data_IF_114295439181
#
_entry.id   IF_114295439181
#
_cell.length_a   1.000
_cell.length_b   1.000
_cell.length_c   1.000
_cell.angle_alpha   90.00
_cell.angle_beta   90.00
_cell.angle_gamma   90.00
#
_symmetry.space_group_name_H-M   'P 1'
#
loop_
_entity.id
_entity.type
_entity.pdbx_description
1 polymer ?
#
# COMPACT_ATOMS: atom_id res chain seq x y z
N UNK A 1 -10.62 -20.40 9.47
CA UNK A 1 -9.76 -19.92 8.09
C UNK A 1 -9.54 -18.36 8.76
N UNK A 2 -8.57 -18.22 8.88
CA UNK A 2 -7.71 -17.25 9.81
C UNK A 2 -8.45 -15.52 8.42
N UNK A 3 -9.19 -14.87 9.55
CA UNK A 3 -9.48 -13.61 8.69
C UNK A 3 -7.99 -12.82 9.01
N UNK A 4 -7.56 -13.00 7.34
CA UNK A 4 -6.54 -11.86 7.28
C UNK A 4 -6.98 -10.45 7.41
N UNK A 5 -6.15 -10.57 8.57
CA UNK A 5 -6.46 -8.67 9.05
C UNK A 5 -6.14 -7.98 8.01
N UNK A 6 -7.28 -7.51 7.35
CA UNK A 6 -7.17 -6.38 6.34
C UNK A 6 -6.15 -4.97 6.85
N UNK A 7 -4.74 -5.42 7.66
CA UNK A 7 -4.44 -4.03 8.19
C UNK A 7 -4.30 -2.83 7.19
N UNK A 8 -3.85 -3.31 5.90
CA UNK A 8 -3.75 -2.57 4.85
C UNK A 8 -4.33 -1.82 3.70
N UNK A 9 -5.21 -0.85 4.51
CA UNK A 9 -6.38 -0.36 2.83
C UNK A 9 -5.75 0.48 2.14
N UNK A 10 -4.15 0.43 1.90
CA UNK A 10 -3.76 1.15 1.07
C UNK A 10 -4.38 1.08 -0.63
N UNK A 11 -4.41 -0.64 -0.78
CA UNK A 11 -5.21 -0.53 -2.19
C UNK A 11 -7.07 0.03 -2.47
N UNK A 12 -7.21 -0.42 -1.52
CA UNK A 12 -8.79 0.52 -1.61
C UNK A 12 -8.80 2.05 -1.29
N UNK A 13 -8.23 2.39 -0.51
CA UNK A 13 -7.66 4.37 -0.76
C UNK A 13 -7.04 4.29 -1.93
N UNK A 14 -6.11 3.80 -2.37
CA UNK A 14 -6.10 4.37 -3.73
C UNK A 14 -6.97 4.28 -5.40
N UNK A 15 -7.50 3.53 -5.03
CA UNK A 15 -8.85 2.97 -5.65
C UNK A 15 -10.11 3.92 -5.26
N UNK A 16 -10.84 4.60 -4.47
CA UNK A 16 -10.89 5.23 -3.86
C UNK A 16 -10.62 7.00 -4.07
N UNK A 17 -9.72 6.98 -4.36
CA UNK A 17 -8.77 8.57 -4.34
C UNK A 17 -8.26 8.81 -6.23
N UNK A 18 -9.03 7.38 -6.78
CA UNK A 18 -8.33 7.29 -8.51
C UNK A 18 -6.96 7.32 -8.75
N UNK A 19 -6.21 6.93 -7.52
CA UNK A 19 -4.95 6.87 -7.52
C UNK A 19 -4.03 6.02 -7.88
N UNK A 20 -3.07 6.19 -8.48
CA UNK A 20 -2.04 4.74 -8.58
C UNK A 20 -0.92 4.70 -7.70
N UNK A 21 -0.62 3.40 -7.31
CA UNK A 21 0.52 2.95 -7.09
C UNK A 21 2.07 3.43 -7.13
N UNK A 22 1.89 4.00 -8.89
CA UNK A 22 3.04 4.92 -9.21
C UNK A 22 2.71 6.01 -8.02
N UNK A 23 1.71 6.92 -8.09
CA UNK A 23 1.27 8.37 -7.54
C UNK A 23 1.88 8.36 -6.16
N UNK A 24 1.59 7.15 -5.43
CA UNK A 24 1.78 7.00 -3.90
C UNK A 24 3.27 6.52 -3.84
N UNK A 25 3.95 6.00 -4.77
CA UNK A 25 5.62 6.38 -4.67
C UNK A 25 6.36 7.60 -4.77
N UNK A 26 5.71 8.23 -5.55
CA UNK A 26 6.45 9.23 -5.68
C UNK A 26 5.98 9.84 -4.72
N UNK A 27 4.79 10.27 -4.15
CA UNK A 27 4.43 11.42 -2.75
C UNK A 27 5.31 10.44 -2.03
N UNK A 28 5.58 9.45 -1.34
CA UNK A 28 6.63 9.23 0.22
C UNK A 28 7.98 8.87 -0.54
N UNK A 29 8.61 8.92 -2.32
CA UNK A 29 9.44 9.38 -2.23
C UNK A 29 10.42 7.13 -2.55
N UNK A 30 9.22 6.68 -2.39
CA UNK A 30 9.78 5.54 -2.81
C UNK A 30 9.91 4.52 -3.67
N UNK A 31 10.21 3.74 -3.99
CA UNK A 31 10.56 2.30 -4.95
C UNK A 31 8.64 2.24 -5.09
N UNK A 32 7.91 1.92 -6.42
CA UNK A 32 6.78 1.65 -6.53
C UNK A 32 6.75 0.19 -6.79
N UNK A 33 7.91 -0.82 -6.34
CA UNK A 33 7.69 -2.21 -6.16
C UNK A 33 8.00 -2.61 -4.43
N UNK A 34 7.98 -1.38 -3.94
CA UNK A 34 8.12 -1.30 -1.82
C UNK A 34 6.35 -1.15 -1.89
N UNK A 35 5.59 0.19 -2.72
CA UNK A 35 4.30 0.06 -2.75
C UNK A 35 3.41 -0.80 -2.96
N UNK A 36 3.82 -1.24 -4.13
CA UNK A 36 3.14 -2.46 -4.07
C UNK A 36 3.39 -3.81 -3.88
N UNK A 37 4.48 -4.13 -2.88
CA UNK A 37 4.67 -5.09 -1.12
C UNK A 37 3.55 -4.76 -0.16
N UNK A 38 3.56 -2.95 -0.26
CA UNK A 38 2.45 -2.90 0.66
C UNK A 38 1.18 -3.24 0.39
N UNK A 39 0.78 -2.94 -0.57
CA UNK A 39 -0.61 -3.27 -1.03
C UNK A 39 -1.09 -4.59 -0.64
N UNK A 40 0.17 -5.86 -1.33
CA UNK A 40 -0.28 -6.78 -0.97
C UNK A 40 0.01 -7.60 0.51
N UNK A 41 0.56 -6.78 1.67
CA UNK A 41 1.12 -7.16 3.06
C UNK A 41 1.93 -8.19 2.83
N UNK A 42 2.95 -7.97 1.87
CA UNK A 42 4.35 -8.58 1.70
C UNK A 42 5.30 -7.97 2.99
N UNK A 43 4.81 -6.62 2.99
CA UNK A 43 5.88 -5.66 3.70
C UNK A 43 5.03 -4.58 4.58
N UNK A 44 5.38 -4.20 5.19
CA UNK A 44 4.85 -2.55 5.97
C UNK A 44 5.93 -1.82 6.11
N UNK A 45 5.59 -0.23 6.16
CA UNK A 45 5.99 0.97 6.62
C UNK A 45 6.22 0.29 8.14
N UNK A 46 7.47 0.52 8.24
CA UNK A 46 7.51 0.85 10.08
C UNK A 46 6.53 1.84 10.74
N UNK A 47 5.72 1.76 12.15
CA UNK A 47 5.44 2.88 12.48
C UNK A 47 6.22 3.14 13.26
N UNK A 48 6.81 4.44 12.71
CA UNK A 48 7.85 5.46 13.63
C UNK A 48 6.81 6.14 14.21
#
# INVERSE_FOLDING_TARGET
MEMTKDINRIKVVLVEKKRTNKWLAEQLGKDPATVSKWCTNTSQPGLE
#
